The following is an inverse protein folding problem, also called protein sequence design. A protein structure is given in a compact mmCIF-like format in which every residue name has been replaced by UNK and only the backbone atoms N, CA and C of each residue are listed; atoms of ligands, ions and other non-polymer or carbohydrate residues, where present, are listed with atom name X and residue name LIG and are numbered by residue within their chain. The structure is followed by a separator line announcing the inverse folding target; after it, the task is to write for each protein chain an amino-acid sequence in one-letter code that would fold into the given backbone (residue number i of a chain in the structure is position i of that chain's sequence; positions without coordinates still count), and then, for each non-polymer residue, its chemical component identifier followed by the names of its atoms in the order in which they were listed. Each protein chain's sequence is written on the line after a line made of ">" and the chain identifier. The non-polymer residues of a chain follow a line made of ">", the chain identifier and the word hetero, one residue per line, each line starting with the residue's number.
data_IF_500777754954
#
_entry.id   IF_500777754954
#
_cell.length_a   1.000
_cell.length_b   1.000
_cell.length_c   1.000
_cell.angle_alpha   90.00
_cell.angle_beta   90.00
_cell.angle_gamma   90.00
#
_symmetry.space_group_name_H-M   'P 1'
#
loop_
_entity.id
_entity.type
_entity.pdbx_description
1 polymer ?
#
# COMPACT_ATOMS: atom_id res chain seq x y z
N UNK A 1 -27.97 -69.58 13.21
CA UNK A 1 -27.05 -67.59 12.86
C UNK A 1 -25.80 -67.84 12.61
N UNK A 2 -25.62 -68.10 11.37
CA UNK A 2 -23.96 -68.17 11.62
C UNK A 2 -23.33 -66.68 11.23
N UNK A 3 -22.13 -66.46 12.13
CA UNK A 3 -21.72 -65.07 12.22
C UNK A 3 -20.02 -65.13 11.18
N UNK A 4 -20.81 -64.79 10.04
CA UNK A 4 -19.89 -64.20 8.84
C UNK A 4 -18.49 -63.53 8.98
N UNK A 5 -17.46 -64.22 9.60
CA UNK A 5 -16.12 -63.43 10.22
C UNK A 5 -15.68 -62.10 9.32
N UNK A 6 -16.31 -61.39 9.67
CA UNK A 6 -15.53 -60.21 8.67
C UNK A 6 -14.05 -60.18 8.53
N UNK A 7 -13.65 -59.82 7.32
CA UNK A 7 -12.20 -60.10 7.09
C UNK A 7 -11.45 -58.64 7.57
N UNK A 8 -10.65 -59.12 8.37
CA UNK A 8 -9.58 -57.87 9.07
C UNK A 8 -8.43 -57.45 8.10
N UNK A 9 -7.72 -56.28 8.51
CA UNK A 9 -7.28 -55.55 7.80
C UNK A 9 -5.65 -56.33 7.84
N UNK A 10 -4.86 -56.64 7.45
CA UNK A 10 -3.26 -57.05 7.24
C UNK A 10 -2.94 -56.21 7.64
N UNK A 11 -1.28 -56.66 8.40
CA UNK A 11 -0.06 -55.49 8.65
C UNK A 11 0.44 -55.42 7.43
N UNK A 12 0.23 -56.08 6.11
CA UNK A 12 0.66 -55.44 4.91
C UNK A 12 -0.26 -54.13 4.45
N UNK A 13 -1.58 -54.39 4.66
CA UNK A 13 -2.23 -52.89 3.87
C UNK A 13 -2.61 -51.91 4.90
N UNK A 14 -2.46 -51.96 6.11
CA UNK A 14 -1.90 -50.82 7.40
C UNK A 14 -0.59 -50.43 6.35
N UNK A 15 0.22 -50.74 6.47
CA UNK A 15 1.91 -50.73 6.05
C UNK A 15 2.04 -49.56 4.93
N UNK A 16 0.95 -50.13 3.90
CA UNK A 16 0.61 -49.94 2.49
C UNK A 16 -0.21 -48.32 2.70
N UNK A 17 -1.44 -48.12 3.72
CA UNK A 17 -2.01 -46.82 3.76
C UNK A 17 -1.21 -46.15 4.55
N UNK A 18 -0.53 -46.08 5.53
CA UNK A 18 0.22 -45.13 6.40
C UNK A 18 1.58 -44.80 5.09
N UNK A 19 1.77 -45.56 4.30
CA UNK A 19 3.13 -45.27 3.11
C UNK A 19 2.04 -43.93 2.30
N UNK A 20 0.73 -44.39 1.90
CA UNK A 20 0.43 -43.61 0.86
C UNK A 20 -0.23 -42.08 1.73
N UNK A 21 -0.41 -42.31 2.65
CA UNK A 21 -1.20 -41.28 3.43
C UNK A 21 -0.24 -40.15 4.09
N UNK A 22 1.28 -40.72 4.08
CA UNK A 22 2.55 -40.30 3.94
C UNK A 22 2.82 -39.26 3.00
N UNK A 23 2.67 -39.31 1.83
CA UNK A 23 3.08 -39.15 0.68
C UNK A 23 2.11 -38.51 0.14
N UNK A 24 0.96 -38.34 0.50
CA UNK A 24 -0.01 -37.37 0.44
C UNK A 24 0.07 -36.15 1.06
N UNK A 25 0.33 -35.61 2.23
CA UNK A 25 0.50 -35.36 3.40
C UNK A 25 1.37 -34.44 2.85
N UNK A 26 2.97 -34.74 2.41
CA UNK A 26 4.02 -34.21 2.11
C UNK A 26 3.17 -33.17 0.80
N UNK A 27 2.43 -33.82 0.00
CA UNK A 27 2.48 -32.89 -1.16
C UNK A 27 1.22 -31.88 -1.37
N UNK A 28 0.69 -32.13 0.28
CA UNK A 28 -0.28 -31.20 0.85
C UNK A 28 -0.11 -29.93 1.27
N UNK A 29 1.23 -30.25 2.33
CA UNK A 29 2.00 -29.21 3.29
C UNK A 29 2.96 -28.58 1.41
N UNK A 30 3.51 -28.79 0.86
CA UNK A 30 3.94 -28.13 -0.12
C UNK A 30 3.43 -27.27 -1.10
N UNK A 31 1.95 -27.53 -1.54
CA UNK A 31 0.94 -26.83 -2.24
C UNK A 31 0.11 -25.66 -1.10
N UNK A 32 -0.41 -25.76 0.11
CA UNK A 32 -0.65 -25.27 1.09
C UNK A 32 0.49 -24.00 1.75
N UNK A 33 2.07 -24.22 1.31
CA UNK A 33 2.70 -22.85 1.36
C UNK A 33 2.62 -22.38 0.26
N UNK A 34 2.52 -22.90 -0.95
CA UNK A 34 2.59 -21.86 -1.97
C UNK A 34 1.19 -20.99 -2.19
N UNK A 35 0.24 -21.98 -1.92
CA UNK A 35 -1.26 -20.86 -1.80
C UNK A 35 -1.12 -19.66 -0.93
N UNK A 36 -0.56 -19.82 0.42
CA UNK A 36 -0.65 -19.30 1.22
C UNK A 36 0.31 -17.70 1.18
N UNK A 37 1.42 -17.87 0.31
CA UNK A 37 2.20 -16.76 -0.22
C UNK A 37 2.39 -16.09 -1.32
N UNK A 38 0.99 -16.96 -2.15
CA UNK A 38 0.41 -16.12 -3.16
C UNK A 38 -1.24 -15.08 -2.71
N UNK A 39 -1.47 -16.02 -1.62
CA UNK A 39 -2.33 -15.25 -0.71
C UNK A 39 -2.08 -14.01 -0.31
N UNK A 40 -0.55 -13.98 0.33
CA UNK A 40 0.00 -12.75 1.10
C UNK A 40 0.31 -11.95 0.01
N UNK A 41 0.75 -12.40 -0.97
CA UNK A 41 0.93 -10.74 -1.88
C UNK A 41 -0.18 -10.43 -2.81
N UNK A 42 -0.98 -11.53 -3.11
CA UNK A 42 -2.96 -10.55 -2.91
C UNK A 42 -3.05 -9.76 -1.62
N UNK A 43 -2.95 -10.08 -0.46
CA UNK A 43 -3.81 -9.31 0.14
C UNK A 43 -2.97 -8.05 0.37
N UNK A 44 -1.72 -8.06 0.84
CA UNK A 44 -0.95 -6.57 0.53
C UNK A 44 -0.87 -5.88 -0.87
N UNK A 45 -1.74 -6.52 -2.08
CA UNK A 45 -2.11 -5.92 -3.26
C UNK A 45 -2.84 -5.15 -3.25
N UNK A 46 -4.08 -5.78 -2.87
CA UNK A 46 -5.63 -5.37 -2.34
C UNK A 46 -5.35 -4.39 -1.14
N UNK A 47 -5.00 -4.32 -0.03
CA UNK A 47 -4.67 -3.42 0.71
C UNK A 47 -4.03 -2.17 0.37
N UNK A 48 -2.97 -2.06 -0.62
CA UNK A 48 -2.44 -0.78 -1.04
C UNK A 48 -3.54 -0.24 -2.09
N UNK A 49 -3.90 -0.89 -3.01
CA UNK A 49 -5.11 -0.44 -3.43
C UNK A 49 -6.24 0.22 -3.17
N UNK A 50 -7.09 -0.52 -1.83
CA UNK A 50 -8.03 0.40 -1.08
C UNK A 50 -7.34 1.05 -0.14
N UNK A 51 -5.77 1.19 -0.16
CA UNK A 51 -5.72 2.54 0.49
C UNK A 51 -5.55 3.77 -0.30
N UNK A 52 -5.01 3.54 -1.47
CA UNK A 52 -5.15 4.28 -2.33
C UNK A 52 -6.52 5.21 -3.03
N UNK A 53 -7.14 4.13 -2.84
CA UNK A 53 -8.71 4.54 -3.29
C UNK A 53 -9.65 4.96 -1.87
N UNK A 54 -9.14 4.60 -0.58
CA UNK A 54 -9.78 5.33 -0.15
C UNK A 54 -9.05 6.54 0.49
N UNK A 55 -7.45 7.04 0.15
CA UNK A 55 -7.48 8.44 -0.02
C UNK A 55 -7.98 9.12 -1.21
N UNK A 56 -8.14 8.86 -2.23
CA UNK A 56 -9.32 9.51 -3.11
C UNK A 56 -10.56 9.89 -2.65
N UNK A 57 -10.96 8.78 -1.95
CA UNK A 57 -12.33 8.84 -1.56
C UNK A 57 -12.20 9.99 -0.59
N UNK A 58 -11.45 10.12 0.25
CA UNK A 58 -11.59 10.99 1.20
C UNK A 58 -10.81 12.28 0.42
N UNK A 59 -10.28 13.13 -0.26
CA UNK A 59 -10.16 13.88 -1.07
C UNK A 59 -11.49 14.53 -1.95
N UNK A 60 -12.44 13.39 -2.18
CA UNK A 60 -13.73 14.14 -2.80
C UNK A 60 -14.50 14.09 -1.40
N UNK A 61 -14.56 13.56 -0.45
CA UNK A 61 -15.52 13.67 0.84
C UNK A 61 -15.26 15.20 1.42
N UNK A 62 -13.60 15.98 1.18
CA UNK A 62 -13.02 16.92 1.90
C UNK A 62 -13.42 17.14 3.19
N UNK A 63 -13.26 15.89 3.55
CA UNK A 63 -13.81 16.10 5.56
C UNK A 63 -12.61 17.40 6.55
N UNK A 64 -13.27 17.71 7.26
CA UNK A 64 -12.22 18.77 8.48
C UNK A 64 -11.28 17.43 8.50
N UNK A 65 -9.94 17.41 8.87
CA UNK A 65 -9.05 16.68 9.83
C UNK A 65 -8.73 17.68 11.17
N UNK A 66 -8.16 16.97 12.17
CA UNK A 66 -8.41 17.73 13.67
C UNK A 66 -6.75 18.10 13.40
N UNK A 67 -6.03 18.85 13.50
CA UNK A 67 -4.45 18.99 13.12
C UNK A 67 -4.24 19.89 14.21
N UNK A 68 -2.92 20.20 14.32
CA UNK A 68 -1.91 21.08 15.27
C UNK A 68 -0.91 21.00 15.01
N UNK A 69 0.05 22.13 15.30
CA UNK A 69 1.78 22.22 15.07
C UNK A 69 2.02 21.88 16.70
N UNK A 70 2.86 20.70 16.24
CA UNK A 70 4.13 20.71 17.36
C UNK A 70 5.29 21.57 17.94
N UNK A 71 5.43 21.16 18.78
CA UNK A 71 6.71 21.88 19.30
C UNK A 71 8.15 22.46 17.88
N UNK A 72 8.09 21.31 16.95
CA UNK A 72 9.06 21.41 16.21
C UNK A 72 8.85 22.38 14.93
N UNK A 73 7.23 22.79 14.98
CA UNK A 73 6.51 23.09 13.59
C UNK A 73 6.07 22.42 12.54
N UNK A 74 5.95 21.15 12.76
CA UNK A 74 5.43 19.88 12.32
C UNK A 74 3.73 19.61 12.47
N UNK A 75 2.72 19.73 11.16
CA UNK A 75 1.67 19.51 11.42
C UNK A 75 1.23 17.95 11.56
N UNK A 76 0.60 17.80 13.11
CA UNK A 76 0.22 16.46 13.38
C UNK A 76 -1.22 16.12 13.48
N UNK A 77 -2.06 15.30 13.50
CA UNK A 77 -3.22 14.85 13.01
C UNK A 77 -3.37 14.84 15.19
N UNK A 78 -4.24 15.60 15.60
CA UNK A 78 -4.85 15.41 16.67
C UNK A 78 -6.22 14.59 16.90
N UNK A 79 -6.39 14.36 16.17
CA UNK A 79 -7.96 14.03 16.49
C UNK A 79 -8.31 13.16 17.91
N UNK A 80 -7.65 12.65 18.30
CA UNK A 80 -7.85 11.78 19.45
C UNK A 80 -7.03 11.85 20.75
N UNK A 81 -6.21 13.00 20.60
CA UNK A 81 -5.57 13.34 22.15
C UNK A 81 -4.28 14.99 21.10
N UNK A 82 -4.35 15.38 22.17
CA UNK A 82 -3.69 17.08 21.69
C UNK A 82 -2.45 17.18 22.76
N UNK A 83 -2.02 15.96 23.13
CA UNK A 83 -0.46 15.85 23.95
C UNK A 83 0.79 15.87 23.08
N UNK A 84 0.56 16.13 21.94
CA UNK A 84 1.74 16.25 20.71
C UNK A 84 1.81 17.79 20.89
N UNK A 85 0.65 18.39 20.74
CA UNK A 85 0.29 19.94 20.04
C UNK A 85 1.45 20.74 21.08
N UNK A 86 2.45 21.72 20.18
CA UNK A 86 2.75 22.79 21.12
C UNK A 86 1.90 23.64 21.61
N UNK A 87 2.01 24.35 22.85
CA UNK A 87 1.33 25.27 23.92
C UNK A 87 1.56 26.77 22.84
N UNK A 88 0.51 27.57 22.62
CA UNK A 88 -1.18 27.17 23.14
C UNK A 88 -2.09 26.90 21.48
N UNK A 89 -1.10 25.63 20.67
CA UNK A 89 -1.92 25.43 19.89
C UNK A 89 -3.59 24.77 20.32
N UNK A 90 -4.60 24.77 19.73
CA UNK A 90 -5.41 24.17 19.99
C UNK A 90 -6.07 23.40 18.92
N UNK A 91 -6.35 22.40 19.17
CA UNK A 91 -6.52 21.45 17.81
C UNK A 91 -7.76 21.60 17.21
N UNK A 92 -7.69 22.11 15.90
CA UNK A 92 -8.38 23.07 15.39
C UNK A 92 -8.63 22.10 13.86
N UNK A 93 -9.94 21.82 13.47
CA UNK A 93 -10.21 21.45 11.99
C UNK A 93 -9.90 22.36 10.95
N UNK A 94 -8.98 21.28 10.50
CA UNK A 94 -8.61 21.68 9.15
C UNK A 94 -8.60 21.14 7.72
N UNK A 95 -9.35 21.89 6.57
CA UNK A 95 -9.43 21.02 5.62
C UNK A 95 -7.85 20.94 4.75
N UNK A 96 -7.78 19.60 4.46
CA UNK A 96 -6.62 19.34 3.57
C UNK A 96 -6.73 19.73 2.22
N UNK A 97 -5.82 19.94 1.42
CA UNK A 97 -6.11 20.52 0.15
C UNK A 97 -5.69 19.35 -1.04
N UNK A 98 -4.85 18.64 -0.50
CA UNK A 98 -4.77 16.93 -1.39
C UNK A 98 -4.32 16.26 -0.37
N UNK A 99 -4.48 15.12 -0.38
CA UNK A 99 -4.09 13.98 0.03
C UNK A 99 -3.46 12.89 -0.85
N UNK A 100 -2.32 12.14 -0.51
CA UNK A 100 -1.42 11.81 -1.02
C UNK A 100 -0.95 10.52 -0.38
N UNK A 101 -0.06 9.43 -0.92
CA UNK A 101 0.77 8.12 -0.84
C UNK A 101 1.88 8.51 -1.90
N UNK A 102 3.24 8.04 -1.07
CA UNK A 102 4.57 7.79 -1.31
C UNK A 102 4.89 5.90 -1.26
N UNK A 103 5.36 5.89 -2.87
CA UNK A 103 6.39 4.84 -2.07
C UNK A 103 7.38 4.60 -2.65
N UNK A 104 8.50 4.12 -2.15
CA UNK A 104 10.12 3.96 -2.39
C UNK A 104 10.22 2.55 -2.73
N UNK A 105 11.08 2.46 -3.53
CA UNK A 105 11.56 1.20 -3.88
C UNK A 105 12.20 0.43 -3.01
N UNK A 106 12.39 -0.93 -2.45
CA UNK A 106 12.75 -1.67 -1.52
C UNK A 106 12.14 -1.50 0.00
N UNK A 107 11.38 -0.71 -0.31
CA UNK A 107 10.53 -0.31 0.70
C UNK A 107 9.71 -1.42 1.43
N UNK A 108 9.46 -1.93 2.73
CA UNK A 108 8.19 -3.13 3.37
C UNK A 108 7.18 -1.74 3.46
N UNK A 109 7.07 -0.64 3.14
CA UNK A 109 5.88 0.31 3.39
C UNK A 109 5.57 1.43 2.25
N UNK A 110 4.72 2.43 2.51
CA UNK A 110 4.00 2.93 2.00
C UNK A 110 3.56 4.24 3.13
N UNK A 111 4.23 5.30 2.68
CA UNK A 111 3.62 6.67 3.46
C UNK A 111 2.69 7.13 3.11
N UNK A 112 1.21 7.36 3.67
CA UNK A 112 0.20 8.33 3.40
C UNK A 112 0.78 9.75 4.02
N UNK A 113 -0.01 10.88 3.59
CA UNK A 113 0.06 12.50 3.76
C UNK A 113 -1.05 13.63 3.74
N UNK A 114 -1.40 14.09 4.14
CA UNK A 114 -2.40 15.51 4.01
C UNK A 114 -1.78 16.52 3.71
N UNK A 115 -1.49 16.96 3.18
CA UNK A 115 -1.27 18.73 2.83
C UNK A 115 -2.28 19.79 3.07
N UNK A 116 -2.01 20.78 3.35
CA UNK A 116 -2.48 21.75 4.22
C UNK A 116 -1.18 23.11 2.97
N UNK A 117 -2.30 23.96 2.51
CA UNK A 117 -1.52 25.42 1.98
C UNK A 117 -1.97 26.05 3.13
N UNK A 118 -0.80 26.89 4.11
CA UNK A 118 -0.87 28.06 4.82
C UNK A 118 -0.99 29.32 3.89
N UNK A 119 -0.36 29.13 2.80
CA UNK A 119 0.43 30.19 2.44
C UNK A 119 -0.81 30.79 1.07
N UNK A 120 -1.26 29.66 0.50
CA UNK A 120 -1.70 30.25 -1.03
C UNK A 120 -0.92 29.01 -1.50
N UNK A 121 0.28 29.04 -1.83
CA UNK A 121 1.10 28.19 -2.53
C UNK A 121 0.83 26.75 -2.76
N UNK A 122 0.17 26.06 -3.89
CA UNK A 122 0.05 24.77 -4.02
C UNK A 122 1.03 23.92 -4.00
N UNK A 123 1.99 23.21 -2.89
CA UNK A 123 2.81 22.47 -2.94
C UNK A 123 2.87 20.96 -3.02
N UNK A 124 1.80 20.32 -4.30
CA UNK A 124 1.93 19.19 -4.57
C UNK A 124 2.12 17.80 -4.19
N UNK A 125 3.28 17.75 -3.49
CA UNK A 125 4.65 17.14 -3.83
C UNK A 125 5.28 16.60 -1.91
N UNK A 126 5.48 15.32 -1.77
CA UNK A 126 5.69 15.38 -0.37
C UNK A 126 7.62 15.96 0.29
N UNK A 127 7.98 16.53 -0.65
CA UNK A 127 9.69 17.01 -0.42
C UNK A 127 9.65 17.99 -0.98
N UNK A 128 9.13 19.40 -0.86
CA UNK A 128 9.30 20.83 -0.71
C UNK A 128 9.55 20.80 0.79
N UNK A 129 10.77 21.74 0.54
CA UNK A 129 11.43 21.91 2.24
C UNK A 129 10.82 22.67 2.80
N UNK A 130 9.33 23.61 2.75
CA UNK A 130 8.98 25.17 3.44
C UNK A 130 7.72 24.44 3.85
N UNK A 131 7.17 22.99 4.09
CA UNK A 131 5.42 23.54 4.58
C UNK A 131 5.04 22.20 4.79
N UNK A 132 4.73 22.27 6.13
CA UNK A 132 3.61 21.41 7.31
C UNK A 132 3.06 20.49 6.66
N UNK A 133 3.68 19.24 5.95
CA UNK A 133 2.67 18.33 6.06
C UNK A 133 2.28 17.38 7.18
N UNK A 134 1.08 17.15 7.06
CA UNK A 134 0.90 16.30 8.17
C UNK A 134 0.89 14.53 7.73
N UNK A 135 1.80 14.02 8.28
CA UNK A 135 2.36 12.51 7.87
C UNK A 135 1.59 11.49 8.41
N UNK A 136 1.24 10.61 7.91
CA UNK A 136 0.91 9.54 8.73
C UNK A 136 2.40 8.52 8.38
N UNK A 137 2.83 8.20 9.31
CA UNK A 137 3.88 6.80 9.81
C UNK A 137 4.18 5.81 8.42
N UNK A 138 4.88 5.34 7.54
CA UNK A 138 4.78 4.26 6.94
C UNK A 138 4.21 3.22 7.76
N UNK A 139 3.07 3.08 6.81
CA UNK A 139 2.37 1.95 7.36
C UNK A 139 2.93 0.35 6.31
N UNK A 140 3.05 -0.60 6.69
CA UNK A 140 3.42 -1.58 6.53
C UNK A 140 2.49 -2.57 5.50
N UNK A 141 2.89 -3.07 4.47
CA UNK A 141 2.56 -3.53 3.35
C UNK A 141 2.59 -4.85 3.91
N UNK A 142 1.32 -5.50 4.05
CA UNK A 142 0.77 -6.72 4.38
C UNK A 142 2.13 -7.49 5.39
N UNK A 143 2.33 -8.40 5.04
CA UNK A 143 3.49 -9.17 5.46
C UNK A 143 5.14 -8.69 5.20
N UNK A 144 5.89 -8.54 5.89
CA UNK A 144 7.05 -8.97 6.37
C UNK A 144 8.38 -9.14 4.80
N UNK A 145 7.21 -10.52 4.18
CA UNK A 145 8.00 -11.14 3.29
C UNK A 145 7.80 -10.20 1.83
N UNK A 146 6.48 -9.19 1.91
CA UNK A 146 6.33 -8.16 0.90
C UNK A 146 7.20 -7.12 1.27
N UNK A 147 7.52 -6.71 -0.44
CA UNK A 147 8.34 -5.28 -0.94
C UNK A 147 8.09 -4.76 -1.86
N UNK A 148 7.83 -3.34 -2.14
CA UNK A 148 8.24 -2.62 -3.64
C UNK A 148 9.31 -2.99 -4.14
N UNK A 149 9.15 -3.76 -5.04
CA UNK A 149 10.33 -4.10 -6.12
C UNK A 149 10.68 -3.13 -6.92
N UNK A 150 9.78 -2.53 -7.69
CA UNK A 150 9.53 -1.77 -8.70
C UNK A 150 8.78 -0.65 -8.76
N UNK A 151 9.29 0.85 -9.10
CA UNK A 151 8.31 1.89 -9.35
C UNK A 151 8.76 2.08 -10.94
N UNK A 152 7.94 2.19 -11.83
CA UNK A 152 7.63 2.96 -13.16
C UNK A 152 6.50 4.19 -13.12
N UNK A 153 7.22 5.22 -13.79
CA UNK A 153 5.86 5.88 -14.18
C UNK A 153 5.90 6.39 -15.72
N UNK A 154 4.28 6.40 -16.09
CA UNK A 154 4.14 6.90 -17.79
C UNK A 154 4.28 8.60 -17.44
N UNK A 155 5.84 8.61 -18.55
CA UNK A 155 5.48 9.91 -19.04
C UNK A 155 4.47 10.40 -19.94
N UNK A 156 3.44 9.96 -20.45
CA UNK A 156 3.23 10.24 -21.57
C UNK A 156 3.59 10.24 -23.21
N UNK A 157 4.68 10.61 -23.23
CA UNK A 157 5.55 11.15 -24.33
C UNK A 157 6.73 10.31 -24.80
N UNK A 158 7.24 10.30 -23.39
CA UNK A 158 8.82 9.43 -23.58
C UNK A 158 8.83 7.88 -23.12
N UNK A 159 7.30 7.39 -22.71
CA UNK A 159 7.39 5.84 -22.40
C UNK A 159 7.60 6.21 -20.87
N UNK A 160 7.62 4.71 -20.71
CA UNK A 160 8.15 4.73 -18.94
C UNK A 160 9.25 4.58 -18.60
N UNK A 161 9.70 5.45 -17.43
CA UNK A 161 10.23 5.89 -16.74
C UNK A 161 10.70 5.46 -15.30
N UNK A 162 11.64 5.04 -14.55
CA UNK A 162 12.30 4.95 -13.69
C UNK A 162 11.92 6.45 -12.65
N UNK A 163 11.39 6.52 -11.81
CA UNK A 163 11.69 7.90 -10.77
C UNK A 163 12.85 7.54 -10.29
N UNK A 164 13.41 8.93 -10.11
CA UNK A 164 14.84 9.70 -9.46
C UNK A 164 14.42 10.65 -8.53
N UNK A 165 14.56 10.73 -7.04
CA UNK A 165 15.21 9.21 -6.49
C UNK A 165 13.98 7.95 -7.10
N UNK A 166 14.42 6.90 -6.33
CA UNK A 166 13.93 5.71 -6.49
C UNK A 166 12.44 5.57 -6.08
N UNK A 167 11.50 6.65 -5.83
CA UNK A 167 10.15 6.88 -4.78
C UNK A 167 9.32 7.76 -6.28
N UNK A 168 8.37 7.27 -5.93
CA UNK A 168 6.99 7.96 -6.72
C UNK A 168 5.98 8.02 -5.46
N UNK A 169 4.94 9.15 -5.79
CA UNK A 169 4.08 9.73 -5.32
C UNK A 169 2.52 9.77 -6.23
N UNK A 170 1.82 9.83 -5.63
CA UNK A 170 0.20 9.96 -6.27
C UNK A 170 -0.68 10.48 -5.35
N UNK A 171 -1.08 12.19 -5.71
CA UNK A 171 -1.81 13.17 -5.14
C UNK A 171 -3.25 13.14 -5.71
N UNK A 172 -4.10 13.56 -4.65
CA UNK A 172 -5.38 13.49 -5.17
C UNK A 172 -5.96 14.80 -4.76
N UNK A 173 -6.42 15.85 -5.77
CA UNK A 173 -6.54 17.11 -4.98
C UNK A 173 -8.20 16.85 -4.51
N UNK A 174 -8.37 18.09 -3.78
CA UNK A 174 -9.20 18.16 -3.07
C UNK A 174 -10.75 18.32 -3.76
N UNK A 175 -12.08 17.78 -3.40
CA UNK A 175 -13.34 18.17 -4.80
C UNK A 175 -13.72 17.57 -6.06
N UNK A 176 -12.53 17.19 -6.60
CA UNK A 176 -11.82 16.56 -7.58
C UNK A 176 -12.10 15.39 -7.94
N UNK A 177 -11.39 15.01 -6.88
CA UNK A 177 -10.43 13.70 -6.72
C UNK A 177 -9.21 13.32 -7.92
N UNK A 178 -8.99 13.99 -8.51
CA UNK A 178 -7.79 14.29 -9.71
C UNK A 178 -6.77 14.05 -9.20
N UNK A 179 -6.13 12.84 -9.52
CA UNK A 179 -5.26 11.92 -8.98
C UNK A 179 -4.14 12.97 -10.00
N UNK A 180 -2.84 13.12 -9.29
CA UNK A 180 -1.27 14.19 -10.14
C UNK A 180 -0.66 13.12 -9.70
N UNK A 181 0.18 12.22 -10.12
CA UNK A 181 1.86 11.64 -10.44
C UNK A 181 2.43 12.24 -10.35
N UNK A 182 3.70 11.89 -9.69
CA UNK A 182 4.83 12.39 -9.32
C UNK A 182 6.14 11.74 -9.32
N UNK A 183 7.25 12.35 -9.65
CA UNK A 183 8.38 11.34 -9.61
C UNK A 183 8.86 12.31 -8.24
N UNK A 184 9.80 11.60 -7.46
CA UNK A 184 10.22 12.39 -6.02
C UNK A 184 10.91 13.56 -5.88
N UNK A 185 11.14 14.17 -7.20
CA UNK A 185 12.28 15.48 -6.97
C UNK A 185 11.34 16.06 -7.72
N UNK A 186 10.19 16.08 -7.69
CA UNK A 186 9.34 17.34 -7.89
C UNK A 186 9.09 18.47 -8.68
N UNK A 187 10.14 18.14 -9.58
CA UNK A 187 10.21 19.12 -11.11
C UNK A 187 9.01 19.10 -11.98
N UNK A 188 7.74 19.25 -11.54
CA UNK A 188 6.81 19.95 -12.15
C UNK A 188 6.52 18.47 -13.70
N UNK A 189 6.94 17.10 -13.61
CA UNK A 189 6.59 16.51 -14.61
C UNK A 189 5.46 15.73 -13.53
N UNK A 190 3.99 15.80 -14.36
CA UNK A 190 2.63 14.88 -14.02
C UNK A 190 2.58 14.18 -14.76
N UNK A 191 3.26 12.80 -14.39
CA UNK A 191 2.96 11.42 -14.97
C UNK A 191 1.45 10.97 -15.48
N UNK A 192 1.16 10.08 -16.39
CA UNK A 192 0.19 9.57 -16.46
C UNK A 192 -0.26 8.50 -16.07
N UNK A 193 0.63 7.69 -15.98
CA UNK A 193 0.35 6.67 -14.65
C UNK A 193 1.75 6.01 -13.83
N UNK A 194 0.39 5.67 -12.83
CA UNK A 194 1.96 5.38 -11.75
C UNK A 194 1.65 3.53 -11.65
N UNK A 195 3.30 2.74 -12.22
CA UNK A 195 2.99 1.37 -11.76
C UNK A 195 3.86 1.06 -10.82
N UNK A 196 3.37 0.02 -9.47
CA UNK A 196 3.67 -0.51 -8.60
C UNK A 196 4.12 -1.90 -8.36
N UNK A 197 5.30 -2.33 -8.84
CA UNK A 197 5.70 -3.59 -8.89
C UNK A 197 5.72 -4.18 -6.93
N UNK A 198 4.90 -5.08 -6.55
CA UNK A 198 4.89 -5.92 -5.28
C UNK A 198 5.72 -7.17 -5.63
N UNK A 199 6.91 -7.07 -4.46
CA UNK A 199 7.80 -8.55 -4.70
C UNK A 199 7.19 -9.39 -3.60
N UNK A 200 7.13 -10.72 -3.53
CA UNK A 200 7.45 -11.55 -2.31
C UNK A 200 8.44 -12.09 -2.26
N UNK A 201 9.09 -11.77 -1.67
CA UNK A 201 10.68 -12.45 -1.08
C UNK A 201 11.27 -13.71 -1.25
N UNK A 202 10.65 -14.70 -1.12
CA UNK A 202 10.98 -15.99 -0.78
C UNK A 202 10.36 -16.61 -1.91
N UNK A 203 9.37 -16.30 -2.75
CA UNK A 203 8.96 -16.78 -3.91
C UNK A 203 9.36 -16.23 -5.34
N UNK A 204 9.93 -14.82 -4.95
CA UNK A 204 10.31 -13.97 -6.49
C UNK A 204 8.64 -13.95 -7.11
N UNK A 205 7.41 -14.06 -6.61
CA UNK A 205 6.61 -13.60 -7.15
C UNK A 205 5.99 -12.33 -6.76
N UNK A 206 5.63 -11.80 -8.42
CA UNK A 206 5.42 -10.59 -8.54
C UNK A 206 3.64 -10.00 -8.50
N UNK A 207 3.27 -8.84 -8.59
CA UNK A 207 1.94 -8.43 -8.83
C UNK A 207 1.97 -6.85 -8.67
N UNK A 208 1.09 -6.60 -9.85
CA UNK A 208 1.62 -5.05 -10.39
C UNK A 208 0.47 -4.34 -10.00
N UNK A 209 0.64 -2.99 -9.28
CA UNK A 209 -0.59 -2.38 -9.39
C UNK A 209 -0.40 -0.89 -10.05
N UNK A 210 -1.14 -0.64 -10.68
CA UNK A 210 -1.59 0.39 -11.50
C UNK A 210 -2.40 1.48 -11.31
N UNK A 211 -2.03 2.63 -11.46
CA UNK A 211 -2.47 4.26 -11.15
C UNK A 211 -3.00 5.01 -12.18
N UNK A 212 -3.93 5.04 -12.84
CA UNK A 212 -4.06 5.75 -14.06
C UNK A 212 -4.69 7.53 -13.44
N UNK A 213 -3.98 8.38 -13.96
CA UNK A 213 -4.50 9.61 -13.50
C UNK A 213 -5.25 10.72 -14.51
N UNK A 214 -5.53 9.99 -15.67
CA UNK A 214 -6.53 10.34 -16.05
C UNK A 214 -7.78 9.95 -15.94
N UNK A 215 -7.82 8.71 -15.39
CA UNK A 215 -9.07 7.93 -15.09
C UNK A 215 -9.26 7.83 -13.40
N UNK A 216 -8.61 8.02 -12.65
CA UNK A 216 -8.57 7.95 -11.52
C UNK A 216 -8.48 6.24 -11.23
N UNK A 217 -8.07 5.30 -12.01
CA UNK A 217 -8.63 4.13 -12.14
C UNK A 217 -7.50 3.34 -11.45
N UNK A 218 -7.63 2.67 -10.37
CA UNK A 218 -6.65 1.90 -9.62
C UNK A 218 -7.21 0.56 -9.83
N UNK A 219 -6.07 -0.62 -11.07
CA UNK A 219 -5.97 -1.61 -10.81
C UNK A 219 -5.25 -2.60 -10.65
N UNK A 220 -5.60 -3.51 -10.55
CA UNK A 220 -4.44 -4.93 -10.17
C UNK A 220 -4.81 -5.87 -10.92
N UNK A 221 -3.01 -5.70 -11.80
CA UNK A 221 -2.60 -6.64 -12.78
C UNK A 221 -2.22 -8.21 -12.30
#
# INVERSE_FOLDING_TARGET
>A
MLSRKKPGFTLAEMLVSVAVIGILAVIMVVNLNSGKRTEQLSGAARQLAADIRGMQSRALSAGDIKACLNASADLIVCENSTADCADPAQCLGMVPDHYGLMVTTTAAGYSMFVEYSLSGLVNQYMDYPDEQLARKRLLPIGSQDIEISQIELWSGTSGWVNPDPTTGSVVFSRQSGQAKIFDAAATGAVMGILKITLRHKISNETLVIEVNRETGRVSIL
#
